data_IF_242738564227
#
_entry.id   IF_242738564227
#
_cell.length_a   1.000
_cell.length_b   1.000
_cell.length_c   1.000
_cell.angle_alpha   90.00
_cell.angle_beta   90.00
_cell.angle_gamma   90.00
#
_symmetry.space_group_name_H-M   'P 1'
#
loop_
_entity.id
_entity.type
_entity.pdbx_description
1 polymer ?
#
# COMPACT_ATOMS: atom_id res chain seq x y z
N UNK A 1 2.48 -4.42 34.27
CA UNK A 1 2.76 -3.17 34.44
C UNK A 1 2.47 -2.28 33.41
N UNK A 2 1.62 -1.19 33.64
CA UNK A 2 1.29 -0.29 32.53
C UNK A 2 2.13 0.95 32.34
N UNK A 3 3.23 0.40 31.53
CA UNK A 3 4.08 1.60 30.65
C UNK A 3 3.55 2.57 30.62
N UNK A 4 3.39 3.69 31.29
CA UNK A 4 2.66 5.29 31.04
C UNK A 4 3.41 5.81 30.35
N UNK A 5 2.97 6.13 29.04
CA UNK A 5 3.72 6.88 28.14
C UNK A 5 3.24 8.77 28.89
N UNK A 6 4.36 9.09 28.60
CA UNK A 6 3.92 10.57 29.30
C UNK A 6 4.66 11.54 27.67
N UNK A 7 3.47 12.54 27.39
CA UNK A 7 3.72 13.81 26.49
C UNK A 7 4.19 15.07 27.07
N UNK A 8 5.11 15.49 27.13
CA UNK A 8 5.47 16.75 27.40
C UNK A 8 6.03 17.52 26.40
N UNK A 9 5.71 18.78 26.32
CA UNK A 9 6.41 19.72 25.35
C UNK A 9 7.09 18.98 23.91
N UNK A 10 5.73 18.73 23.52
CA UNK A 10 6.30 17.59 22.23
C UNK A 10 7.01 16.59 22.12
N UNK A 11 7.92 16.14 23.25
CA UNK A 11 8.46 14.75 23.37
C UNK A 11 7.56 14.07 24.85
N UNK A 12 7.43 12.02 23.84
CA UNK A 12 7.26 11.34 25.01
C UNK A 12 8.00 10.37 25.05
N UNK A 13 7.79 10.16 26.36
CA UNK A 13 8.76 9.11 26.96
C UNK A 13 7.78 8.27 27.20
N UNK A 14 8.73 6.89 27.26
CA UNK A 14 7.71 5.42 27.15
C UNK A 14 8.89 4.54 27.71
N UNK A 15 8.89 3.93 28.74
CA UNK A 15 9.94 2.42 28.48
C UNK A 15 11.50 2.68 28.75
N UNK A 16 11.94 4.28 29.22
CA UNK A 16 13.07 4.82 29.60
C UNK A 16 13.80 5.30 27.79
N UNK A 17 12.75 5.01 26.87
CA UNK A 17 13.04 5.86 25.16
C UNK A 17 12.40 7.05 25.36
N UNK A 18 13.09 8.21 24.85
CA UNK A 18 12.25 9.36 24.20
C UNK A 18 12.20 9.27 22.95
N UNK A 19 10.86 10.39 22.68
CA UNK A 19 10.56 10.46 21.18
C UNK A 19 10.25 11.72 20.76
N UNK A 20 10.32 12.10 19.55
CA UNK A 20 10.23 13.47 19.22
C UNK A 20 9.03 13.28 17.95
N UNK A 21 8.83 14.59 17.69
CA UNK A 21 7.99 14.77 16.31
C UNK A 21 8.85 15.77 15.47
N UNK A 22 9.28 15.36 13.94
CA UNK A 22 10.36 16.08 13.60
C UNK A 22 9.53 16.52 11.92
N UNK A 23 8.82 17.61 11.82
CA UNK A 23 8.47 18.32 10.65
C UNK A 23 9.57 18.13 9.46
N UNK A 24 10.54 18.09 9.64
CA UNK A 24 11.25 18.12 9.13
C UNK A 24 11.63 16.90 8.09
N UNK A 25 11.65 15.52 8.71
CA UNK A 25 11.98 14.66 8.18
C UNK A 25 10.64 14.04 7.33
N UNK A 26 10.53 13.93 6.37
CA UNK A 26 9.50 13.03 5.87
C UNK A 26 9.10 11.53 5.33
N UNK A 27 8.16 10.73 5.54
CA UNK A 27 8.05 9.45 5.47
C UNK A 27 7.26 9.48 3.68
N UNK A 28 8.45 8.73 2.76
CA UNK A 28 8.11 8.11 1.53
C UNK A 28 7.69 7.06 1.76
N UNK A 29 6.99 6.77 0.74
CA UNK A 29 6.06 5.77 0.32
C UNK A 29 5.51 5.16 -0.89
N UNK A 30 6.37 3.97 -1.64
CA UNK A 30 5.97 3.36 -3.00
C UNK A 30 4.76 1.91 -2.79
N UNK A 31 3.88 2.53 -3.46
CA UNK A 31 3.12 1.03 -3.81
C UNK A 31 2.46 0.83 -5.25
N UNK A 32 2.40 -0.71 -4.88
CA UNK A 32 2.20 -1.29 -5.96
C UNK A 32 1.11 -1.84 -6.12
N UNK A 33 0.86 -2.51 -7.24
CA UNK A 33 -0.25 -3.81 -7.31
C UNK A 33 -1.95 -2.65 -7.55
N UNK A 34 -1.58 -1.65 -7.55
CA UNK A 34 -2.95 -0.67 -7.60
C UNK A 34 -3.73 -1.04 -8.50
N UNK A 35 -5.54 -1.28 -7.62
CA UNK A 35 -6.50 -1.77 -8.85
C UNK A 35 -7.64 -1.02 -8.31
N UNK A 36 -8.37 -0.45 -9.22
CA UNK A 36 -9.95 0.00 -9.26
C UNK A 36 -10.78 -0.98 -8.34
N UNK A 37 -11.37 -0.17 -7.35
CA UNK A 37 -12.59 -0.94 -6.68
C UNK A 37 -13.60 -0.24 -6.97
N UNK A 38 -15.01 -0.75 -7.83
CA UNK A 38 -15.80 -0.05 -7.69
C UNK A 38 -16.60 -0.31 -6.35
N UNK A 39 -17.52 0.80 -6.08
CA UNK A 39 -18.02 0.77 -4.48
C UNK A 39 -19.70 1.84 -4.65
N UNK A 40 -20.04 1.72 -3.98
CA UNK A 40 -21.67 2.71 -3.81
C UNK A 40 -21.64 2.65 -2.17
N UNK A 41 -21.96 3.49 -1.57
CA UNK A 41 -22.44 3.90 -0.37
C UNK A 41 -23.75 4.49 -0.18
N UNK A 42 -24.39 4.30 0.58
CA UNK A 42 -25.58 5.12 0.69
C UNK A 42 -25.28 6.12 2.00
N UNK A 43 -25.77 7.21 1.84
CA UNK A 43 -25.61 8.32 2.80
C UNK A 43 -26.67 9.30 2.84
N UNK A 44 -26.99 9.58 3.93
CA UNK A 44 -27.86 10.83 3.88
C UNK A 44 -29.21 10.70 3.01
N UNK A 45 -29.42 9.43 2.98
CA UNK A 45 -30.70 8.97 1.88
C UNK A 45 -30.30 8.74 0.38
N UNK A 46 -29.09 9.22 0.16
CA UNK A 46 -28.96 8.84 -1.49
C UNK A 46 -27.59 7.77 -1.49
N UNK A 47 -27.82 7.55 -2.84
CA UNK A 47 -26.53 6.69 -2.79
C UNK A 47 -25.59 7.38 -3.72
N UNK A 48 -24.47 7.43 -3.31
CA UNK A 48 -23.04 7.76 -3.41
C UNK A 48 -21.51 6.81 -4.04
N UNK A 49 -21.08 7.50 -4.84
CA UNK A 49 -20.27 6.31 -5.40
C UNK A 49 -19.11 6.44 -4.46
N UNK A 50 -18.39 5.41 -4.08
CA UNK A 50 -17.70 5.00 -3.13
C UNK A 50 -16.56 4.53 -3.56
N UNK A 51 -16.15 4.53 -5.29
CA UNK A 51 -14.50 3.98 -5.48
C UNK A 51 -13.78 4.34 -5.09
N UNK A 52 -12.87 3.51 -4.70
CA UNK A 52 -11.65 3.78 -4.72
C UNK A 52 -10.19 3.01 -5.37
N UNK A 53 -9.12 3.13 -4.75
CA UNK A 53 -8.22 2.33 -5.17
C UNK A 53 -7.38 1.33 -4.18
N UNK A 54 -7.20 -0.03 -4.26
CA UNK A 54 -6.55 -0.45 -3.68
C UNK A 54 -5.17 -1.16 -3.69
N UNK A 55 -4.30 -1.11 -3.05
CA UNK A 55 -3.20 -1.38 -2.99
C UNK A 55 -2.22 -2.07 -2.09
N UNK A 56 -0.58 -2.26 -2.45
CA UNK A 56 0.36 -2.27 -1.63
C UNK A 56 1.45 -1.13 -1.01
N UNK A 57 1.47 -0.71 0.01
CA UNK A 57 2.32 0.14 0.11
C UNK A 57 3.82 0.43 1.38
N UNK A 58 4.90 0.30 0.48
CA UNK A 58 6.04 0.55 1.83
C UNK A 58 6.92 1.71 1.81
N UNK A 59 7.37 1.69 2.74
CA UNK A 59 8.78 2.75 3.35
C UNK A 59 9.52 2.58 2.04
N UNK A 60 9.77 3.73 2.08
CA UNK A 60 11.10 3.98 0.85
C UNK A 60 12.47 4.51 1.25
N UNK A 61 13.03 3.79 1.60
CA UNK A 61 14.41 4.38 2.24
C UNK A 61 14.36 4.22 3.96
N UNK A 62 13.34 4.03 4.76
CA UNK A 62 13.17 4.11 5.85
C UNK A 62 12.03 2.70 6.52
N UNK A 63 11.94 3.18 7.87
CA UNK A 63 10.85 2.03 8.49
C UNK A 63 9.95 2.72 9.40
N UNK A 64 9.09 1.84 9.37
CA UNK A 64 8.09 2.42 9.98
C UNK A 64 7.30 1.33 11.44
N UNK A 65 7.68 1.70 12.41
CA UNK A 65 7.25 0.62 13.80
C UNK A 65 6.43 0.82 14.57
N UNK A 66 5.56 0.68 16.12
CA UNK A 66 4.96 0.73 16.26
C UNK A 66 6.02 1.03 17.77
N UNK A 67 5.89 1.88 18.72
CA UNK A 67 6.35 1.68 19.83
C UNK A 67 5.99 0.78 21.01
N UNK A 68 7.22 -0.23 21.52
CA UNK A 68 7.15 -1.29 22.25
C UNK A 68 6.84 -2.37 21.15
N UNK A 69 6.95 -2.87 20.12
CA UNK A 69 7.14 -3.34 19.32
C UNK A 69 8.44 -3.78 18.53
N UNK A 70 9.12 -4.77 18.66
CA UNK A 70 10.01 -4.80 17.73
C UNK A 70 10.35 -4.71 16.82
N UNK A 71 9.50 -5.10 15.95
CA UNK A 71 9.52 -5.27 14.29
C UNK A 71 8.74 -3.72 13.90
N UNK A 72 9.45 -3.77 12.41
CA UNK A 72 9.39 -2.71 11.54
C UNK A 72 8.27 -3.28 10.40
N UNK A 73 7.09 -2.07 10.22
CA UNK A 73 6.13 -2.96 9.06
C UNK A 73 6.99 -2.58 7.82
N UNK A 74 6.79 -3.70 7.12
CA UNK A 74 7.53 -4.02 5.74
C UNK A 74 6.36 -3.52 4.16
N UNK A 75 5.13 -3.90 4.74
CA UNK A 75 4.26 -3.80 3.97
C UNK A 75 2.85 -2.95 4.40
N UNK A 76 2.35 -2.53 3.94
CA UNK A 76 0.65 -1.66 4.17
C UNK A 76 -0.60 -1.87 3.26
N UNK A 77 -1.22 -2.40 3.90
CA UNK A 77 -2.49 -1.99 2.94
C UNK A 77 -2.78 -0.73 2.50
N UNK A 78 -2.80 -0.55 1.67
CA UNK A 78 -3.31 0.77 0.59
C UNK A 78 -4.70 1.06 0.04
N UNK A 79 -5.26 1.88 0.93
CA UNK A 79 -6.62 2.33 0.27
C UNK A 79 -6.67 3.88 -0.01
N UNK A 80 -6.85 4.03 -1.52
CA UNK A 80 -6.90 5.62 -1.67
C UNK A 80 -7.96 6.27 -2.33
N UNK A 81 -8.84 7.49 -1.52
CA UNK A 81 -9.64 7.68 -1.20
C UNK A 81 -10.24 8.95 -2.41
N UNK A 82 -11.18 9.26 -3.16
CA UNK A 82 -11.51 10.85 -3.20
C UNK A 82 -12.10 11.67 -1.56
N UNK A 83 -11.72 12.57 -1.95
CA UNK A 83 -12.35 13.43 -0.58
C UNK A 83 -13.23 14.54 -1.52
N UNK A 84 -14.40 14.72 -1.45
CA UNK A 84 -13.93 16.28 -1.37
C UNK A 84 -13.87 17.23 -1.59
N UNK A 85 -13.22 18.48 -2.54
CA UNK A 85 -12.84 19.65 -1.99
C UNK A 85 -11.28 19.70 -2.45
N UNK A 86 -10.92 21.20 -2.38
CA UNK A 86 -9.43 20.98 -3.51
C UNK A 86 -8.68 21.30 -2.05
N UNK A 87 -8.49 20.62 -0.88
CA UNK A 87 -7.43 20.41 0.21
C UNK A 87 -6.63 19.57 -0.59
N UNK A 88 -5.07 20.39 0.41
CA UNK A 88 -4.30 19.14 -0.64
C UNK A 88 -4.32 17.65 0.15
N UNK A 89 -3.17 16.43 -0.88
CA UNK A 89 -3.68 15.14 -0.35
C UNK A 89 -3.28 15.07 1.08
N UNK A 90 -3.97 13.85 1.53
CA UNK A 90 -3.67 13.65 3.39
C UNK A 90 -3.72 12.08 2.78
N UNK A 91 -2.56 11.20 4.25
CA UNK A 91 -2.13 10.86 4.36
C UNK A 91 -2.98 10.03 5.95
N UNK A 92 -3.57 8.59 6.45
CA UNK A 92 -3.89 8.42 7.49
C UNK A 92 -3.16 7.00 7.72
N UNK A 93 -2.53 6.92 8.57
CA UNK A 93 -2.10 5.97 9.15
C UNK A 93 -2.54 5.02 10.29
N UNK A 94 -2.95 3.90 10.07
CA UNK A 94 -3.62 3.43 11.48
C UNK A 94 -3.86 2.10 11.55
N UNK A 95 -4.31 1.17 12.30
CA UNK A 95 -4.09 0.12 12.88
C UNK A 95 -6.09 -0.59 12.40
N UNK A 96 -6.15 -1.53 11.78
CA UNK A 96 -7.67 -2.23 11.84
C UNK A 96 -8.41 -2.23 13.20
N UNK A 97 -9.34 -1.65 13.12
CA UNK A 97 -10.42 -2.93 13.94
C UNK A 97 -10.17 -3.88 14.29
N UNK A 98 -9.87 -4.84 15.69
CA UNK A 98 -10.07 -6.30 15.62
C UNK A 98 -8.43 -6.83 15.63
N UNK A 99 -7.49 -6.15 14.81
CA UNK A 99 -6.31 -6.49 14.64
C UNK A 99 -5.99 -7.27 15.82
N UNK A 100 -5.96 -8.90 15.55
CA UNK A 100 -4.67 -9.83 16.17
C UNK A 100 -3.77 -10.66 15.58
N UNK A 101 -2.69 -10.73 15.44
CA UNK A 101 -2.02 -11.22 13.70
C UNK A 101 -0.65 -10.37 14.26
N UNK A 102 -0.07 -10.93 12.52
CA UNK A 102 1.18 -10.33 12.59
C UNK A 102 1.61 -8.54 12.45
N UNK A 103 2.27 -7.85 12.73
CA UNK A 103 2.04 -6.27 12.01
C UNK A 103 2.33 -6.34 10.95
N UNK A 104 2.73 -6.50 9.77
CA UNK A 104 2.61 -6.36 8.28
C UNK A 104 1.37 -5.98 8.06
N UNK A 105 0.77 -7.46 7.95
CA UNK A 105 -0.70 -7.45 8.30
C UNK A 105 -1.95 -6.56 8.55
N UNK A 106 -0.93 -5.46 9.60
CA UNK A 106 -2.10 -5.11 10.04
C UNK A 106 -1.90 -3.61 10.30
N UNK A 107 -1.02 -3.02 9.74
CA UNK A 107 -0.56 -1.33 9.35
C UNK A 107 -1.61 -0.73 7.92
N UNK A 108 -2.54 0.14 8.08
CA UNK A 108 -3.31 0.43 6.74
C UNK A 108 -3.11 1.83 6.04
N UNK A 109 -2.54 2.39 5.26
CA UNK A 109 -2.31 3.38 4.83
C UNK A 109 -3.83 3.64 3.89
N UNK A 110 -4.26 5.21 4.50
CA UNK A 110 -5.21 5.80 3.64
C UNK A 110 -5.06 6.95 3.20
N UNK A 111 -4.86 7.27 1.75
CA UNK A 111 -4.74 8.35 1.06
C UNK A 111 -5.80 8.38 0.44
N UNK A 112 -6.10 10.38 0.53
CA UNK A 112 -7.27 10.66 0.26
C UNK A 112 -6.68 12.06 -0.51
N UNK A 113 -6.89 12.00 -1.88
CA UNK A 113 -6.85 12.66 -3.15
C UNK A 113 -7.92 13.60 -3.55
N UNK A 114 -7.50 14.96 -4.03
CA UNK A 114 -8.06 15.52 -4.70
C UNK A 114 -8.77 15.13 -5.92
N UNK A 115 -10.03 15.29 -6.09
CA UNK A 115 -11.41 14.60 -6.95
C UNK A 115 -10.32 14.64 -8.44
N UNK A 116 -9.43 15.60 -9.04
CA UNK A 116 -8.56 15.61 -10.53
C UNK A 116 -7.68 14.60 -9.99
N UNK A 117 -7.17 14.63 -8.99
CA UNK A 117 -5.92 13.64 -8.91
C UNK A 117 -6.12 12.34 -8.98
N UNK A 118 -7.05 11.83 -7.80
CA UNK A 118 -7.73 10.79 -7.81
C UNK A 118 -8.29 10.17 -9.48
N UNK A 119 -8.99 11.32 -10.33
CA UNK A 119 -9.63 10.64 -11.96
C UNK A 119 -8.49 10.34 -12.44
N UNK A 120 -7.76 11.10 -12.43
CA UNK A 120 -6.00 11.26 -13.69
C UNK A 120 -5.88 9.48 -13.26
N UNK A 121 -5.24 9.57 -11.37
CA UNK A 121 -4.33 8.52 -11.36
C UNK A 121 -5.38 7.12 -12.07
N UNK A 122 -6.75 7.26 -11.52
CA UNK A 122 -7.39 5.73 -11.60
C UNK A 122 -7.57 5.89 -13.38
N UNK A 123 -7.71 6.55 -14.06
CA UNK A 123 -7.87 6.94 -15.39
C UNK A 123 -6.59 6.23 -16.17
N UNK A 124 -5.11 6.60 -15.58
CA UNK A 124 -3.67 6.04 -15.78
C UNK A 124 -3.22 4.32 -15.61
N UNK A 125 -4.06 4.30 -14.31
CA UNK A 125 -4.11 2.89 -13.79
C UNK A 125 -5.34 2.01 -14.93
N UNK A 126 -6.25 2.22 -15.41
CA UNK A 126 -7.36 2.03 -16.26
C UNK A 126 -5.82 1.34 -17.84
N UNK A 127 -5.51 2.03 -17.96
CA UNK A 127 -4.52 2.90 -19.44
C UNK A 127 -3.11 2.26 -18.90
N UNK A 128 -2.99 1.21 -18.07
CA UNK A 128 -1.73 0.83 -17.73
C UNK A 128 -0.45 1.28 -17.46
N UNK A 129 -0.78 2.78 -17.03
CA UNK A 129 0.14 3.98 -17.30
C UNK A 129 0.79 4.26 -16.06
N UNK A 130 0.25 3.71 -14.73
CA UNK A 130 0.36 3.46 -13.46
C UNK A 130 0.18 2.32 -12.69
N UNK A 131 1.30 2.01 -12.81
CA UNK A 131 1.95 0.45 -11.80
C UNK A 131 2.45 0.66 -10.63
N UNK A 132 3.42 1.88 -10.83
CA UNK A 132 3.88 2.26 -9.60
C UNK A 132 3.31 3.94 -8.73
N UNK A 133 3.34 3.96 -7.49
CA UNK A 133 3.08 5.35 -6.65
C UNK A 133 3.47 5.77 -6.03
N UNK A 134 4.60 6.44 -5.62
CA UNK A 134 5.44 6.96 -5.32
C UNK A 134 5.02 8.28 -4.24
N UNK A 135 5.09 8.68 -3.11
CA UNK A 135 4.52 10.05 -2.42
C UNK A 135 5.08 10.06 -0.70
N UNK A 136 5.50 11.05 -0.89
CA UNK A 136 6.45 11.89 0.13
C UNK A 136 5.33 12.77 1.00
N UNK A 137 5.18 12.59 2.68
CA UNK A 137 4.38 13.31 3.56
C UNK A 137 5.22 13.58 4.73
N UNK A 138 4.68 14.86 5.05
CA UNK A 138 5.58 15.45 6.50
C UNK A 138 4.27 14.45 7.45
N UNK A 139 4.72 13.71 8.37
CA UNK A 139 3.44 13.02 9.39
C UNK A 139 4.12 13.99 10.89
N UNK A 140 2.99 13.19 11.72
CA UNK A 140 3.32 13.33 12.95
C UNK A 140 3.20 12.29 13.83
N UNK A 141 4.37 11.09 13.39
CA UNK A 141 4.98 10.11 13.58
C UNK A 141 5.92 10.49 14.42
N UNK A 142 6.06 9.86 15.29
CA UNK A 142 7.57 9.79 16.16
C UNK A 142 8.85 9.01 15.91
N UNK A 143 9.67 10.01 16.15
CA UNK A 143 11.37 9.57 15.88
C UNK A 143 12.28 9.18 17.08
N UNK A 144 12.81 7.89 17.41
CA UNK A 144 13.62 8.02 18.68
C UNK A 144 14.46 9.04 19.18
N UNK A 145 14.66 9.75 19.70
CA UNK A 145 15.29 11.18 19.85
C UNK A 145 17.09 10.15 20.06
N UNK A 146 18.34 10.94 19.51
CA UNK A 146 19.33 10.74 19.36
C UNK A 146 19.79 9.54 18.61
N UNK A 147 18.76 9.26 17.84
CA UNK A 147 19.27 8.27 16.75
C UNK A 147 20.06 9.43 15.52
N UNK A 148 21.04 8.13 15.36
CA UNK A 148 22.03 8.88 14.39
C UNK A 148 21.71 9.11 13.06
N UNK A 149 22.05 10.47 12.33
CA UNK A 149 21.77 10.89 10.83
C UNK A 149 22.15 9.69 10.22
N UNK A 150 22.92 9.06 10.18
CA UNK A 150 23.47 7.99 9.57
C UNK A 150 22.67 6.92 8.88
N UNK A 151 22.12 6.68 10.10
CA UNK A 151 20.91 5.18 10.04
C UNK A 151 19.81 5.89 9.56
N UNK A 152 19.17 4.64 7.96
CA UNK A 152 17.80 5.02 8.22
C UNK A 152 16.85 5.57 8.89
N UNK A 153 15.45 6.64 8.92
CA UNK A 153 15.32 6.69 10.05
C UNK A 153 14.23 6.17 10.09
N UNK A 154 13.83 5.81 11.36
CA UNK A 154 12.74 4.72 12.10
C UNK A 154 11.53 5.55 12.70
N UNK A 155 10.03 5.91 11.70
CA UNK A 155 8.75 6.30 12.12
C UNK A 155 8.18 5.33 13.00
N UNK A 156 7.43 6.30 13.96
CA UNK A 156 6.87 5.10 15.59
C UNK A 156 5.45 6.10 15.34
N UNK A 157 4.70 4.92 15.40
CA UNK A 157 2.98 5.10 15.69
C UNK A 157 3.04 4.71 17.28
N UNK A 158 2.62 6.10 17.57
CA UNK A 158 2.13 6.36 19.57
C UNK A 158 1.91 4.85 19.85
N UNK A 159 1.83 4.55 20.72
CA UNK A 159 1.14 3.44 21.61
C UNK A 159 -0.41 3.31 22.04
N UNK A 160 -1.22 2.87 21.81
CA UNK A 160 -2.67 2.53 22.19
C UNK A 160 -2.80 3.42 23.46
N UNK A 161 -3.62 4.34 23.22
CA UNK A 161 -4.20 4.97 24.71
C UNK A 161 -5.55 5.19 25.20
N UNK A 162 -5.95 4.77 25.87
CA UNK A 162 -7.87 4.64 26.33
C UNK A 162 -8.15 3.83 25.25
N UNK A 163 -7.88 2.46 25.16
CA UNK A 163 -8.44 1.32 24.29
C UNK A 163 -9.37 1.93 22.90
N UNK A 164 -8.33 3.11 22.15
CA UNK A 164 -8.44 3.52 21.24
C UNK A 164 -7.33 2.84 20.53
N UNK A 165 -7.01 2.43 18.78
CA UNK A 165 -6.06 2.69 18.23
C UNK A 165 -5.34 4.20 17.81
N UNK A 166 -3.91 4.60 18.04
CA UNK A 166 -4.08 5.70 17.46
C UNK A 166 -3.61 5.58 16.01
N UNK A 167 -4.08 7.07 15.42
CA UNK A 167 -3.86 7.54 13.66
C UNK A 167 -2.63 8.27 14.04
N UNK A 168 -2.01 8.14 13.16
CA UNK A 168 -0.71 9.02 12.55
C UNK A 168 -1.54 9.64 11.05
N UNK A 169 -1.60 11.13 11.04
CA UNK A 169 -1.81 12.01 10.10
C UNK A 169 -1.09 12.32 9.20
N UNK A 170 -0.84 12.80 8.00
CA UNK A 170 0.28 13.15 6.94
C UNK A 170 -0.43 13.85 6.35
N UNK A 171 0.39 14.87 6.01
CA UNK A 171 0.14 16.07 4.76
C UNK A 171 1.03 15.35 3.49
N UNK A 172 1.03 15.14 2.22
CA UNK A 172 1.38 15.17 1.34
C UNK A 172 1.82 15.94 -0.05
N UNK A 173 3.34 16.26 0.34
CA UNK A 173 4.02 16.91 0.18
C UNK A 173 4.55 16.79 -1.90
N UNK A 174 4.57 15.47 -2.11
CA UNK A 174 4.45 15.19 -3.36
C UNK A 174 3.85 13.79 -3.92
N UNK A 175 3.69 13.50 -4.92
CA UNK A 175 2.96 12.36 -5.69
C UNK A 175 3.49 12.19 -6.75
N UNK A 176 3.44 11.30 -7.56
CA UNK A 176 3.89 10.85 -8.83
C UNK A 176 3.69 9.08 -8.97
N UNK A 177 3.08 9.24 -10.52
CA UNK A 177 3.08 7.78 -10.84
C UNK A 177 3.76 7.33 -11.83
N UNK A 178 4.38 5.87 -12.12
CA UNK A 178 4.76 5.37 -13.45
C UNK A 178 4.42 4.02 -13.82
N UNK A 179 4.15 3.96 -15.36
CA UNK A 179 3.98 2.08 -15.66
C UNK A 179 4.48 1.32 -14.19
N UNK A 180 3.68 -0.09 -14.85
CA UNK A 180 4.99 -1.03 -13.84
C UNK A 180 6.42 -1.23 -14.97
N UNK A 181 6.94 -1.38 -13.39
CA UNK A 181 8.13 -1.52 -13.87
C UNK A 181 8.35 -3.44 -14.89
N UNK A 182 8.89 -3.40 -15.77
CA UNK A 182 8.94 -4.97 -16.33
C UNK A 182 9.39 -5.60 -15.53
N UNK A 183 9.32 -6.57 -15.49
CA UNK A 183 9.70 -7.38 -14.63
C UNK A 183 10.78 -8.07 -15.02
N UNK A 184 12.13 -7.46 -14.46
CA UNK A 184 13.23 -7.45 -14.84
C UNK A 184 13.81 -9.77 -15.61
N UNK A 185 13.37 -9.63 -16.40
CA UNK A 185 14.16 -11.09 -16.64
C UNK A 185 15.13 -11.54 -15.84
N UNK A 186 15.27 -12.44 -15.22
CA UNK A 186 16.49 -12.69 -14.53
C UNK A 186 17.80 -13.39 -15.23
N UNK A 187 17.90 -12.95 -16.77
CA UNK A 187 18.81 -13.10 -17.53
C UNK A 187 19.70 -12.05 -17.65
N UNK A 188 19.26 -10.97 -17.47
CA UNK A 188 20.59 -9.75 -17.90
C UNK A 188 21.71 -9.55 -16.25
N UNK A 189 22.20 -10.51 -16.60
CA UNK A 189 23.21 -11.13 -15.47
C UNK A 189 24.59 -12.05 -16.07
N UNK A 190 25.21 -12.16 -17.68
CA UNK A 190 26.03 -12.23 -17.42
C UNK A 190 27.00 -12.13 -18.63
N UNK A 191 27.28 -10.87 -19.11
CA UNK A 191 28.02 -10.06 -20.16
C UNK A 191 29.31 -11.09 -20.24
N UNK A 192 29.53 -11.89 -20.39
CA UNK A 192 30.74 -13.04 -20.24
C UNK A 192 30.79 -14.09 -21.04
N UNK A 193 31.05 -14.56 -22.22
CA UNK A 193 31.62 -15.78 -22.49
C UNK A 193 30.48 -16.78 -23.29
N UNK A 194 30.75 -17.24 -24.53
CA UNK A 194 29.73 -17.78 -25.53
C UNK A 194 30.00 -19.38 -25.32
N UNK A 195 29.35 -20.04 -26.08
CA UNK A 195 28.93 -21.31 -26.13
C UNK A 195 28.19 -22.20 -25.27
N UNK A 196 27.02 -22.36 -24.70
CA UNK A 196 26.61 -23.76 -24.31
C UNK A 196 25.19 -23.73 -24.64
N UNK A 197 24.89 -24.32 -25.88
CA UNK A 197 23.28 -24.90 -25.98
C UNK A 197 23.22 -25.72 -24.46
N UNK A 198 22.72 -25.51 -23.78
CA UNK A 198 21.61 -25.95 -22.87
C UNK A 198 20.06 -26.34 -22.53
N UNK A 199 19.61 -27.50 -22.84
CA UNK A 199 18.48 -27.95 -22.72
C UNK A 199 18.21 -27.19 -21.64
N UNK A 200 16.77 -26.59 -22.06
CA UNK A 200 15.59 -25.76 -21.19
C UNK A 200 14.92 -27.14 -20.29
N UNK A 201 15.37 -27.30 -18.99
CA UNK A 201 14.50 -27.76 -17.97
C UNK A 201 12.94 -27.50 -18.46
N UNK A 202 12.20 -28.35 -19.29
CA UNK A 202 10.83 -28.52 -19.89
C UNK A 202 10.01 -28.19 -18.32
N UNK A 203 9.65 -27.23 -17.95
CA UNK A 203 8.87 -26.97 -16.26
C UNK A 203 7.20 -27.52 -16.63
N UNK A 204 7.19 -28.31 -16.12
CA UNK A 204 6.11 -29.57 -16.30
C UNK A 204 4.28 -28.41 -15.65
N UNK A 205 4.17 -27.63 -15.19
CA UNK A 205 3.72 -26.77 -14.13
C UNK A 205 3.39 -25.68 -14.97
N UNK A 206 3.78 -25.03 -15.59
CA UNK A 206 3.62 -24.15 -16.89
C UNK A 206 2.71 -24.34 -18.26
N UNK A 207 3.21 -25.85 -18.67
CA UNK A 207 2.18 -26.62 -19.31
C UNK A 207 0.86 -26.73 -18.71
N UNK A 208 0.76 -27.66 -17.46
CA UNK A 208 -0.09 -27.28 -16.71
C UNK A 208 -1.12 -25.97 -16.26
N UNK A 209 -0.56 -25.43 -16.21
CA UNK A 209 -1.27 -23.81 -16.50
C UNK A 209 -1.70 -23.53 -17.41
N UNK A 210 -1.21 -23.69 -18.49
CA UNK A 210 -1.36 -23.57 -19.88
C UNK A 210 -2.76 -24.07 -20.17
N UNK A 211 -2.53 -25.33 -19.71
CA UNK A 211 -3.85 -26.72 -20.54
C UNK A 211 -5.05 -26.26 -19.45
N UNK A 212 -5.16 -25.71 -18.03
CA UNK A 212 -6.22 -25.51 -17.41
C UNK A 212 -6.59 -23.98 -17.72
N UNK A 213 -5.91 -23.05 -18.24
CA UNK A 213 -6.74 -21.54 -18.93
C UNK A 213 -6.97 -22.01 -20.09
N UNK A 214 -6.83 -22.97 -20.94
CA UNK A 214 -7.39 -23.22 -21.63
C UNK A 214 -8.43 -23.85 -21.65
N UNK A 215 -8.80 -24.97 -21.09
CA UNK A 215 -10.14 -25.66 -20.66
C UNK A 215 -11.11 -24.74 -19.95
N UNK A 216 -10.20 -23.60 -19.01
CA UNK A 216 -11.42 -22.64 -18.55
C UNK A 216 -12.09 -21.94 -20.25
N UNK A 217 -11.30 -21.32 -20.56
CA UNK A 217 -12.11 -20.70 -21.91
C UNK A 217 -13.01 -21.71 -22.58
N UNK A 218 -12.87 -22.98 -22.80
CA UNK A 218 -13.60 -24.03 -23.57
C UNK A 218 -14.84 -24.28 -22.74
N UNK A 219 -14.95 -23.85 -21.04
CA UNK A 219 -15.99 -24.23 -20.57
C UNK A 219 -17.04 -22.32 -20.87
N UNK A 220 -16.43 -21.51 -20.35
CA UNK A 220 -17.30 -20.45 -20.79
C UNK A 220 -17.44 -20.14 -21.76
N UNK A 221 -17.05 -20.44 -23.11
CA UNK A 221 -17.43 -20.69 -24.26
C UNK A 221 -18.72 -21.46 -24.78
N UNK A 222 -19.16 -22.69 -24.44
CA UNK A 222 -20.35 -23.69 -23.69
C UNK A 222 -21.03 -23.21 -23.32
N UNK A 223 -21.09 -22.25 -22.19
CA UNK A 223 -21.64 -21.45 -21.23
C UNK A 223 -22.30 -20.87 -21.83
N UNK A 224 -21.90 -19.68 -22.38
CA UNK A 224 -22.41 -18.76 -23.46
C UNK A 224 -23.07 -19.43 -24.43
N UNK A 225 -22.36 -20.26 -25.14
CA UNK A 225 -23.70 -21.19 -25.92
C UNK A 225 -25.31 -21.41 -25.72
N UNK A 226 -24.60 -22.29 -24.74
CA UNK A 226 -25.83 -22.87 -24.25
C UNK A 226 -27.05 -21.43 -23.62
N UNK A 227 -26.39 -20.75 -22.80
CA UNK A 227 -27.41 -19.48 -23.05
C UNK A 227 -27.90 -18.87 -23.84
N UNK A 228 -26.85 -18.43 -25.07
CA UNK A 228 -27.88 -17.93 -26.50
C UNK A 228 -28.92 -19.10 -27.32
N UNK A 229 -28.46 -20.17 -26.75
CA UNK A 229 -29.79 -21.50 -27.23
C UNK A 229 -30.97 -21.62 -26.45
N UNK A 230 -30.86 -20.91 -25.26
CA UNK A 230 -32.10 -20.78 -23.98
C UNK A 230 -32.50 -19.46 -24.63
N UNK A 231 -31.89 -18.71 -24.63
CA UNK A 231 -32.69 -17.38 -25.28
C UNK A 231 -32.90 -17.45 -26.96
N UNK A 232 -32.83 -17.97 -27.31
CA UNK A 232 -33.61 -18.12 -28.44
C UNK A 232 -35.17 -19.53 -28.68
N UNK A 233 -35.18 -19.83 -27.53
CA UNK A 233 -36.38 -20.58 -27.77
C UNK A 233 -37.64 -20.06 -26.73
#
# INVERSE_FOLDING_TARGET
>A
MSDSASIVDGRMTTAGSTFVQDAGKSLALIADGLVVVAGREWRDGAQHDATRIEGHARPDGMSLARIGQPEPAQDLSLTIRSFPGESAPLLRLSLPAGAQGDLDDRLAAELFLPQPLFAGLRQDIAEGRAGSLSFATTTNLWLREGAGDEEPPVFHLAPEADGRPRQAHGRVQSISWRPPEPAADPHYGAAGQPDQEAEEPEDPVAEQLRRINWSLKQVLIILVFLMLIIALK
#
